data_IF_517692190431
#
_entry.id   IF_517692190431
#
_cell.length_a   1.000
_cell.length_b   1.000
_cell.length_c   1.000
_cell.angle_alpha   90.00
_cell.angle_beta   90.00
_cell.angle_gamma   90.00
#
_symmetry.space_group_name_H-M   'P 1'
#
loop_
_entity.id
_entity.type
_entity.pdbx_description
1 polymer ?
#
# COMPACT_ATOMS: atom_id res chain seq x y z
N UNK A 1 -18.93 12.46 18.19
CA UNK A 1 -19.11 12.78 15.99
C UNK A 1 -19.48 14.09 16.02
N UNK A 2 -18.35 14.59 15.39
CA UNK A 2 -18.58 16.12 14.55
C UNK A 2 -19.74 16.04 13.97
N UNK A 3 -20.69 17.25 14.24
CA UNK A 3 -21.71 17.69 13.22
C UNK A 3 -21.65 17.66 11.61
N UNK A 4 -23.18 17.47 11.07
CA UNK A 4 -22.83 17.39 10.03
C UNK A 4 -22.45 18.87 8.80
N UNK A 5 -22.53 19.41 9.29
CA UNK A 5 -21.47 21.29 8.85
C UNK A 5 -20.52 20.89 8.87
N UNK A 6 -19.73 20.22 9.49
CA UNK A 6 -18.35 20.47 10.13
C UNK A 6 -17.64 19.62 9.31
N UNK A 7 -18.23 18.29 9.06
CA UNK A 7 -17.78 17.44 7.72
C UNK A 7 -17.64 17.76 6.57
N UNK A 8 -18.87 18.82 6.06
CA UNK A 8 -18.94 19.30 4.99
C UNK A 8 -18.20 20.19 4.49
N UNK A 9 -17.96 21.10 5.72
CA UNK A 9 -17.02 22.24 5.83
C UNK A 9 -15.47 21.51 5.53
N UNK A 10 -14.91 20.42 6.47
CA UNK A 10 -13.99 19.70 6.26
C UNK A 10 -13.85 18.99 4.55
N UNK A 11 -14.73 18.79 3.92
CA UNK A 11 -14.41 18.11 2.15
C UNK A 11 -14.50 19.22 1.40
N UNK A 12 -15.21 20.47 2.07
CA UNK A 12 -15.21 21.40 0.92
C UNK A 12 -13.84 22.29 1.19
N UNK A 13 -12.97 22.43 2.02
CA UNK A 13 -11.64 22.70 2.38
C UNK A 13 -10.84 22.09 1.99
N UNK A 14 -10.81 20.51 2.35
CA UNK A 14 -10.01 20.02 1.07
C UNK A 14 -9.64 19.71 -0.55
N UNK A 15 -11.12 19.81 -1.41
CA UNK A 15 -11.36 20.08 -2.61
C UNK A 15 -11.10 18.40 -3.13
N UNK A 16 -10.96 18.30 -4.34
CA UNK A 16 -11.61 16.94 -5.02
C UNK A 16 -10.15 16.30 -5.22
N UNK A 17 -9.03 16.60 -4.51
CA UNK A 17 -7.74 15.71 -5.37
C UNK A 17 -7.26 15.40 -3.55
N UNK A 18 -7.87 15.13 -2.61
CA UNK A 18 -8.03 14.38 -0.98
C UNK A 18 -8.69 13.00 -0.99
N UNK A 19 -7.61 11.90 -0.74
CA UNK A 19 -7.75 10.59 -0.34
C UNK A 19 -8.38 10.47 1.25
N UNK A 20 -9.69 9.91 1.17
CA UNK A 20 -9.79 8.92 0.04
C UNK A 20 -10.89 9.63 -0.29
N UNK A 21 -11.10 9.26 -1.71
CA UNK A 21 -12.16 10.60 -2.62
C UNK A 21 -13.70 9.90 -2.41
N UNK A 22 -14.58 10.60 -2.60
CA UNK A 22 -16.26 10.15 -2.27
C UNK A 22 -16.03 9.56 -1.11
N UNK A 23 -15.73 9.59 0.36
CA UNK A 23 -15.60 8.70 1.15
C UNK A 23 -16.71 9.40 1.96
N UNK A 24 -18.27 8.98 2.41
CA UNK A 24 -19.57 9.34 2.58
C UNK A 24 -19.51 8.29 4.06
N UNK A 25 -19.14 9.10 5.20
CA UNK A 25 -19.38 8.40 6.98
C UNK A 25 -20.88 8.06 6.79
N UNK A 26 -22.16 8.65 6.00
CA UNK A 26 -23.19 8.29 6.86
C UNK A 26 -23.65 6.72 5.35
N UNK A 27 -22.68 6.63 4.30
CA UNK A 27 -23.09 5.49 3.38
C UNK A 27 -21.88 4.65 4.19
N UNK A 28 -20.62 4.74 4.87
CA UNK A 28 -19.86 3.73 6.04
C UNK A 28 -20.69 3.06 7.00
N UNK A 29 -21.86 3.44 7.39
CA UNK A 29 -22.73 3.41 8.79
C UNK A 29 -23.52 2.25 8.54
N UNK A 30 -23.84 1.91 6.76
CA UNK A 30 -25.24 1.69 6.47
C UNK A 30 -24.95 0.74 5.54
N UNK A 31 -23.93 0.53 4.83
CA UNK A 31 -22.20 -0.64 3.82
C UNK A 31 -21.78 -0.31 4.10
N UNK A 32 -20.81 -0.86 4.79
CA UNK A 32 -19.03 -1.33 5.52
C UNK A 32 -18.56 -1.22 4.11
N UNK A 33 -18.08 -0.36 3.29
CA UNK A 33 -17.14 -0.86 2.06
C UNK A 33 -16.40 -1.47 2.42
N UNK A 34 -15.90 -2.36 2.10
CA UNK A 34 -14.62 -3.09 1.60
C UNK A 34 -13.54 -2.45 1.04
N UNK A 35 -13.55 -0.77 0.69
CA UNK A 35 -12.76 0.02 0.23
C UNK A 35 -11.58 0.34 1.05
N UNK A 36 -10.15 1.02 0.62
CA UNK A 36 -9.41 1.39 1.29
C UNK A 36 -8.34 0.39 1.84
N UNK A 37 -8.16 -0.61 1.44
CA UNK A 37 -7.56 -1.86 1.32
C UNK A 37 -5.67 -0.97 0.67
N UNK A 38 -4.65 -1.67 1.91
CA UNK A 38 -3.18 -1.06 0.58
C UNK A 38 -2.92 -0.92 -0.54
N UNK A 39 -3.29 -1.75 -1.78
CA UNK A 39 -3.77 -0.91 -3.01
C UNK A 39 -4.60 -0.57 -3.88
N UNK A 40 -5.50 0.08 -2.63
CA UNK A 40 -5.93 1.32 -3.28
C UNK A 40 -5.53 2.75 -2.38
N UNK A 41 -5.02 2.23 -1.34
CA UNK A 41 -3.71 3.60 -1.13
C UNK A 41 -2.64 3.94 -1.74
N UNK A 42 -2.16 2.66 -2.44
CA UNK A 42 -0.73 2.65 -3.53
C UNK A 42 -1.45 3.50 -5.15
N UNK A 43 -2.67 3.20 -5.06
CA UNK A 43 -3.22 3.45 -6.67
C UNK A 43 -3.55 5.11 -5.84
N UNK A 44 -4.01 5.92 -5.49
CA UNK A 44 -4.27 6.72 -5.09
C UNK A 44 -2.85 7.85 -5.03
N UNK A 45 -1.68 7.21 -4.11
CA UNK A 45 -0.31 7.60 -4.48
C UNK A 45 0.49 7.56 -5.87
N UNK A 46 0.04 6.59 -6.43
CA UNK A 46 0.38 6.67 -8.07
C UNK A 46 -0.18 7.61 -9.00
N UNK A 47 -2.13 8.29 -8.38
CA UNK A 47 -2.55 9.14 -8.82
C UNK A 47 -1.77 10.82 -8.58
N UNK A 48 -1.27 10.41 -7.56
CA UNK A 48 -0.69 12.05 -6.68
C UNK A 48 -1.47 12.36 -6.15
N UNK A 49 -2.38 11.73 -5.65
CA UNK A 49 -3.84 12.22 -4.55
C UNK A 49 -2.52 12.55 -3.00
N UNK A 50 -3.07 13.85 -2.27
CA UNK A 50 -2.48 13.84 -0.79
C UNK A 50 -3.34 13.15 0.06
N UNK A 51 -2.82 12.45 0.91
CA UNK A 51 -2.88 11.59 2.65
C UNK A 51 -3.23 13.34 3.41
N UNK A 52 -4.16 12.80 3.68
CA UNK A 52 -4.37 13.67 5.43
C UNK A 52 -3.92 12.59 6.46
N UNK A 53 -3.14 13.27 7.08
CA UNK A 53 -2.85 12.59 8.36
C UNK A 53 -4.05 12.65 9.59
N UNK A 54 -4.11 11.58 10.09
CA UNK A 54 -4.95 11.12 10.96
C UNK A 54 -4.25 11.62 12.36
N UNK A 55 -5.48 12.67 12.55
CA UNK A 55 -5.57 13.15 14.47
C UNK A 55 -6.26 12.73 14.96
N UNK A 56 -6.12 12.28 16.19
CA UNK A 56 -7.25 12.49 17.68
C UNK A 56 -7.94 13.58 17.05
N UNK A 57 -8.97 13.83 18.28
CA UNK A 57 -9.79 14.47 19.06
C UNK A 57 -9.31 15.48 20.07
N UNK A 58 -8.84 16.20 20.07
CA UNK A 58 -8.41 16.56 21.34
C UNK A 58 -8.79 16.55 23.06
N UNK A 59 -9.44 15.81 23.20
CA UNK A 59 -9.67 15.28 24.55
C UNK A 59 -8.91 13.90 24.77
N UNK A 60 -8.77 13.34 23.59
CA UNK A 60 -7.88 11.80 23.85
C UNK A 60 -6.48 12.32 23.85
N UNK A 61 -5.91 13.49 22.95
CA UNK A 61 -4.74 14.25 23.32
C UNK A 61 -4.22 14.82 24.98
N UNK A 62 -5.17 15.03 25.34
CA UNK A 62 -5.64 15.54 27.16
C UNK A 62 -5.51 14.36 28.03
N UNK A 63 -5.80 13.58 27.29
CA UNK A 63 -6.26 12.24 28.36
C UNK A 63 -4.56 11.36 28.00
N UNK A 64 -4.03 11.22 26.98
CA UNK A 64 -2.58 11.05 27.09
C UNK A 64 -1.70 12.15 27.83
N UNK A 65 -1.56 12.98 27.77
CA UNK A 65 -0.72 14.26 28.15
C UNK A 65 -0.91 14.02 29.90
N UNK A 66 -2.39 13.77 30.54
CA UNK A 66 -2.62 13.92 31.68
C UNK A 66 -1.99 12.66 32.23
N UNK A 67 -1.68 11.23 31.36
CA UNK A 67 -1.47 9.86 31.87
C UNK A 67 0.17 10.21 31.79
N UNK A 68 0.43 10.83 31.13
CA UNK A 68 2.32 10.90 30.61
C UNK A 68 3.15 11.94 31.84
N UNK A 69 2.06 12.79 32.04
CA UNK A 69 2.40 13.84 33.40
C UNK A 69 2.59 13.08 34.65
N UNK A 70 2.52 11.86 35.22
CA UNK A 70 2.24 10.92 36.35
C UNK A 70 3.71 11.34 37.08
N UNK A 71 4.97 11.44 36.07
CA UNK A 71 6.61 11.33 35.95
C UNK A 71 7.65 12.19 35.48
N UNK A 72 8.73 12.02 36.00
CA UNK A 72 9.74 13.49 35.16
C UNK A 72 9.67 14.11 33.65
N UNK A 73 9.70 15.06 33.66
CA UNK A 73 9.62 15.74 32.49
C UNK A 73 10.00 15.70 31.36
N UNK A 74 11.19 14.87 31.47
CA UNK A 74 12.68 14.72 31.11
C UNK A 74 13.08 13.62 29.98
N UNK A 75 11.99 12.33 29.87
CA UNK A 75 12.02 11.56 29.53
C UNK A 75 11.25 10.84 28.22
N UNK A 76 12.08 10.77 27.25
CA UNK A 76 11.51 10.56 25.86
C UNK A 76 10.68 8.92 25.96
N UNK A 77 9.61 8.84 25.56
CA UNK A 77 8.61 8.00 25.40
C UNK A 77 8.84 7.23 24.19
N UNK A 78 9.29 5.75 24.82
CA UNK A 78 9.11 5.33 23.53
C UNK A 78 8.34 4.20 23.51
N UNK A 79 7.45 3.63 22.70
CA UNK A 79 6.20 2.74 22.91
C UNK A 79 6.79 1.79 22.38
N UNK A 80 6.30 0.24 22.43
CA UNK A 80 6.90 -0.85 22.22
C UNK A 80 5.44 -1.90 21.79
N UNK A 81 4.99 -1.87 21.18
CA UNK A 81 3.22 -2.22 20.52
C UNK A 81 4.11 -3.83 20.10
N UNK A 82 3.20 -5.15 20.80
CA UNK A 82 3.59 -6.23 21.12
C UNK A 82 2.16 -7.03 19.93
N UNK A 83 2.95 -7.83 19.47
CA UNK A 83 1.63 -8.46 18.97
C UNK A 83 1.64 -10.22 19.26
N UNK A 84 -0.19 -10.65 19.52
CA UNK A 84 -0.39 -11.73 20.24
C UNK A 84 -0.57 -13.09 18.92
N UNK A 85 -0.08 -12.98 18.01
CA UNK A 85 0.24 -13.85 16.81
C UNK A 85 0.19 -15.48 16.89
N UNK A 86 -0.28 -16.40 16.03
CA UNK A 86 0.08 -17.94 16.36
C UNK A 86 1.20 -17.88 15.51
N UNK A 87 2.38 -16.89 15.96
CA UNK A 87 3.88 -17.27 15.07
C UNK A 87 4.23 -18.64 16.55
N UNK A 88 4.90 -19.57 15.71
CA UNK A 88 5.77 -20.85 16.75
C UNK A 88 6.10 -20.17 18.22
N UNK A 89 5.99 -20.63 19.20
CA UNK A 89 6.20 -20.37 20.29
C UNK A 89 7.88 -20.01 20.71
N UNK A 90 8.48 -20.87 19.83
CA UNK A 90 10.01 -20.81 20.49
C UNK A 90 10.49 -19.68 19.43
N UNK A 91 10.07 -19.44 18.52
CA UNK A 91 10.65 -18.04 17.63
C UNK A 91 10.33 -17.12 17.74
N UNK A 92 9.18 -16.72 18.47
CA UNK A 92 8.52 -15.65 19.24
C UNK A 92 8.70 -15.17 20.94
N UNK A 93 9.36 -16.50 21.57
CA UNK A 93 10.16 -16.41 22.61
C UNK A 93 11.59 -15.93 22.17
N UNK A 94 12.03 -15.88 21.44
CA UNK A 94 14.09 -15.73 20.90
C UNK A 94 13.38 -14.24 20.48
N UNK A 95 12.30 -13.95 19.71
CA UNK A 95 11.92 -12.55 19.27
C UNK A 95 11.94 -11.67 20.40
N UNK A 96 11.27 -12.17 21.97
CA UNK A 96 10.95 -11.51 22.71
C UNK A 96 12.42 -11.11 23.99
N UNK A 97 13.17 -12.44 23.77
CA UNK A 97 14.63 -12.13 24.59
C UNK A 97 15.33 -11.27 23.91
N UNK A 98 15.73 -10.90 22.45
CA UNK A 98 16.61 -9.73 21.70
C UNK A 98 16.00 -8.67 22.28
N UNK A 99 14.43 -8.47 22.18
CA UNK A 99 14.16 -7.25 22.29
C UNK A 99 14.36 -6.85 23.94
N UNK A 100 13.90 -7.74 24.76
CA UNK A 100 14.08 -7.15 26.23
C UNK A 100 16.00 -7.26 26.65
N UNK A 101 16.47 -7.67 25.76
CA UNK A 101 17.97 -7.91 25.74
C UNK A 101 18.53 -6.04 25.00
N UNK A 102 17.70 -5.72 24.15
CA UNK A 102 17.92 -4.45 23.73
C UNK A 102 17.29 -3.52 24.85
N UNK A 103 15.97 -3.36 24.75
CA UNK A 103 15.57 -2.61 26.07
C UNK A 103 16.39 -2.28 27.52
N UNK A 104 16.78 -3.50 27.51
CA UNK A 104 17.53 -3.49 28.61
C UNK A 104 18.98 -2.43 28.88
N UNK A 105 19.12 -2.33 27.70
CA UNK A 105 20.84 -1.14 27.51
C UNK A 105 20.10 0.10 27.58
N UNK A 106 19.01 0.68 27.37
CA UNK A 106 18.58 1.72 27.20
C UNK A 106 18.68 2.75 28.54
N UNK A 107 18.94 4.02 28.63
CA UNK A 107 19.25 4.45 30.00
C UNK A 107 17.73 4.90 30.61
N UNK A 108 17.63 4.72 31.85
CA UNK A 108 16.42 4.77 32.12
C UNK A 108 15.93 5.92 32.74
N UNK A 109 17.14 7.02 32.89
CA UNK A 109 17.03 8.53 32.88
C UNK A 109 17.02 9.50 31.53
N UNK A 110 17.03 8.49 30.16
CA UNK A 110 16.63 9.60 29.40
C UNK A 110 15.22 8.80 28.48
N UNK A 111 14.97 7.25 28.65
CA UNK A 111 13.86 6.69 28.18
C UNK A 111 13.03 6.38 29.19
N UNK A 112 12.06 6.56 28.78
CA UNK A 112 10.71 6.09 29.55
C UNK A 112 9.97 4.91 28.33
N UNK A 113 9.60 3.58 28.60
CA UNK A 113 9.31 2.32 27.55
C UNK A 113 8.06 2.30 28.67
N UNK A 114 6.98 2.23 27.46
CA UNK A 114 6.11 1.95 27.48
C UNK A 114 5.27 0.83 26.45
N UNK A 115 4.91 -0.73 26.94
CA UNK A 115 4.79 -1.49 26.47
C UNK A 115 3.04 -1.51 25.79
N UNK A 116 2.67 -2.01 24.86
CA UNK A 116 1.22 -1.72 24.33
C UNK A 116 1.12 -3.31 23.98
N UNK A 117 0.22 -3.94 24.03
CA UNK A 117 -0.33 -5.28 23.82
C UNK A 117 -1.42 -4.86 22.77
N UNK A 118 -1.43 -6.00 21.17
CA UNK A 118 -2.47 -5.33 20.47
C UNK A 118 -2.90 -6.43 20.91
N UNK A 119 -3.39 -7.32 21.52
CA UNK A 119 -4.49 -8.19 21.90
C UNK A 119 -4.70 -8.18 23.63
N UNK A 120 -5.72 -8.22 24.42
CA UNK A 120 -6.26 -7.70 25.84
C UNK A 120 -5.92 -9.41 26.17
N UNK A 121 -5.85 -10.18 25.74
CA UNK A 121 -5.48 -11.85 25.69
C UNK A 121 -4.00 -12.26 26.32
N UNK A 122 -3.32 -11.41 25.76
CA UNK A 122 -1.45 -11.44 25.96
C UNK A 122 -1.28 -11.11 27.40
N UNK A 123 -2.19 -10.30 28.10
CA UNK A 123 -1.84 -9.53 29.43
C UNK A 123 -1.06 -10.42 30.48
N UNK A 124 -1.83 -11.83 30.76
CA UNK A 124 -1.63 -12.52 31.77
C UNK A 124 -1.16 -13.73 31.65
N UNK A 125 -0.42 -14.13 30.33
CA UNK A 125 0.01 -15.02 30.04
C UNK A 125 1.81 -15.29 29.62
N UNK A 126 2.12 -13.80 29.57
CA UNK A 126 3.80 -13.74 29.06
C UNK A 126 4.58 -13.10 30.40
N UNK A 127 5.29 -13.68 30.90
CA UNK A 127 6.53 -13.50 31.52
C UNK A 127 7.47 -12.58 30.86
N UNK A 128 7.51 -12.04 29.97
CA UNK A 128 8.17 -11.08 28.83
C UNK A 128 7.83 -9.43 29.32
N UNK A 129 8.61 -8.60 29.20
CA UNK A 129 8.06 -7.25 29.29
C UNK A 129 7.62 -6.67 30.89
N UNK A 130 7.17 -7.66 31.97
CA UNK A 130 7.10 -7.59 32.70
C UNK A 130 7.58 -6.50 33.65
N UNK A 131 8.46 -5.87 33.82
CA UNK A 131 9.61 -5.21 34.10
C UNK A 131 8.99 -3.10 33.75
N UNK A 132 8.42 -3.49 32.99
CA UNK A 132 8.10 -2.14 31.94
C UNK A 132 6.97 -1.80 31.95
N UNK A 133 6.35 -0.54 31.93
CA UNK A 133 4.69 0.26 31.91
C UNK A 133 4.12 -0.79 30.97
N UNK A 134 2.94 -1.00 31.77
CA UNK A 134 2.06 -1.15 30.39
C UNK A 134 0.56 -0.25 30.14
N UNK A 135 -0.01 0.07 29.23
CA UNK A 135 -1.20 0.92 28.69
C UNK A 135 -2.29 0.11 28.09
N UNK A 136 -2.78 -0.20 29.26
CA UNK A 136 -4.44 -1.01 28.98
C UNK A 136 -4.93 -0.65 27.98
N UNK A 137 -5.24 1.46 28.62
CA UNK A 137 -5.92 1.76 27.37
C UNK A 137 -5.64 2.03 25.85
N UNK A 138 -4.26 1.70 25.75
CA UNK A 138 -4.04 1.96 24.42
C UNK A 138 -4.31 0.51 24.13
N UNK A 139 -4.44 -0.57 24.52
CA UNK A 139 -4.87 -1.85 23.98
C UNK A 139 -6.35 -1.59 23.24
N UNK A 140 -6.73 -1.38 24.12
CA UNK A 140 -8.80 -1.23 23.45
C UNK A 140 -9.32 0.01 23.40
N UNK A 141 -8.75 1.07 23.47
CA UNK A 141 -9.11 2.04 22.74
C UNK A 141 -8.00 3.12 21.37
N UNK A 142 -8.79 2.69 20.28
CA UNK A 142 -7.79 3.01 19.35
C UNK A 142 -7.54 4.60 19.08
N UNK A 143 -8.43 5.56 19.80
CA UNK A 143 -7.85 6.97 19.51
C UNK A 143 -7.00 7.02 20.70
N UNK A 144 -7.48 7.03 21.82
CA UNK A 144 -6.38 7.14 23.08
C UNK A 144 -5.14 6.11 22.37
N UNK A 145 -5.01 5.02 21.61
CA UNK A 145 -3.73 4.52 21.16
C UNK A 145 -2.63 5.42 20.25
N UNK A 146 -3.25 5.82 19.19
CA UNK A 146 -3.05 6.71 18.39
C UNK A 146 -2.56 8.26 18.78
N UNK A 147 -3.37 8.93 20.03
CA UNK A 147 -2.84 9.54 20.62
C UNK A 147 -1.46 9.47 21.60
N UNK A 148 -1.49 8.56 22.19
CA UNK A 148 -0.22 7.86 22.76
C UNK A 148 0.89 7.92 22.04
N UNK A 149 0.92 7.55 20.35
CA UNK A 149 1.74 7.51 19.09
C UNK A 149 2.51 9.06 19.42
N UNK A 150 1.27 9.35 18.88
CA UNK A 150 1.27 11.13 18.78
C UNK A 150 2.11 11.63 19.46
N UNK A 151 2.25 11.54 20.88
CA UNK A 151 3.48 11.73 22.17
C UNK A 151 4.43 11.46 22.38
N UNK A 152 4.72 9.92 21.50
CA UNK A 152 6.12 9.03 22.13
C UNK A 152 6.77 9.66 21.25
N UNK A 153 8.06 10.06 21.58
CA UNK A 153 8.99 10.13 20.62
C UNK A 153 9.42 9.05 19.36
N UNK A 154 9.46 8.01 19.94
CA UNK A 154 9.33 6.83 18.84
C UNK A 154 8.32 5.72 19.15
N UNK A 155 8.19 4.98 18.37
CA UNK A 155 7.03 4.03 18.34
C UNK A 155 7.45 2.74 17.65
N UNK A 156 7.81 1.70 18.15
CA UNK A 156 8.21 0.56 17.95
C UNK A 156 7.22 -0.65 18.01
N UNK A 157 7.70 -1.32 16.84
CA UNK A 157 6.38 -2.16 16.47
C UNK A 157 7.53 -3.94 16.63
N UNK A 158 6.92 -4.74 16.94
CA UNK A 158 7.13 -6.25 16.55
C UNK A 158 6.80 -7.06 15.68
N UNK A 159 6.92 -7.47 14.27
CA UNK A 159 6.54 -7.93 13.56
C UNK A 159 4.91 -7.29 13.11
N UNK A 160 5.30 -5.94 12.46
CA UNK A 160 4.70 -5.23 11.66
C UNK A 160 2.90 -5.18 12.46
N UNK A 161 3.30 -4.99 13.65
CA UNK A 161 1.94 -5.44 15.09
C UNK A 161 1.08 -4.12 14.67
N UNK A 162 -0.24 -3.66 14.37
CA UNK A 162 -1.46 -2.62 14.23
C UNK A 162 -0.85 -1.75 14.01
N UNK A 163 0.65 -1.25 13.18
CA UNK A 163 1.29 -0.69 12.52
C UNK A 163 0.97 0.90 11.68
N UNK A 164 -0.18 0.03 10.90
CA UNK A 164 -1.29 0.57 10.45
C UNK A 164 -1.75 1.91 10.95
N UNK A 165 -2.29 1.59 12.43
CA UNK A 165 -3.00 3.22 12.90
C UNK A 165 -1.25 4.41 13.12
N UNK A 166 -0.18 4.04 13.08
CA UNK A 166 0.96 5.14 13.47
C UNK A 166 1.38 5.64 11.65
N UNK A 167 1.54 4.53 10.71
CA UNK A 167 1.67 5.02 9.76
C UNK A 167 0.98 6.27 8.73
N UNK A 168 -0.26 6.69 9.17
CA UNK A 168 -1.39 7.89 8.93
C UNK A 168 -0.94 8.31 9.87
N UNK A 169 0.24 8.78 10.37
CA UNK A 169 0.13 10.09 11.72
C UNK A 169 1.45 10.71 11.55
N UNK A 170 1.72 11.84 12.41
CA UNK A 170 3.01 12.45 11.93
C UNK A 170 3.80 11.43 13.14
N UNK A 171 3.68 10.84 14.00
CA UNK A 171 4.63 9.99 14.92
C UNK A 171 5.65 9.36 14.33
N UNK A 172 6.86 9.34 14.87
CA UNK A 172 7.37 8.55 14.53
C UNK A 172 7.93 7.18 14.72
N UNK A 173 8.26 5.96 13.65
CA UNK A 173 7.90 4.55 13.98
C UNK A 173 9.26 4.26 13.31
N UNK A 174 9.64 2.46 13.96
CA UNK A 174 10.70 1.58 13.41
C UNK A 174 9.52 0.65 13.51
N UNK A 175 9.10 0.11 12.38
CA UNK A 175 8.01 -0.97 12.31
C UNK A 175 9.16 -2.26 11.70
N UNK A 176 9.37 -3.32 12.87
CA UNK A 176 9.65 -4.49 12.12
C UNK A 176 9.42 -5.36 11.42
N UNK A 177 9.76 -5.81 10.75
CA UNK A 177 8.83 -6.68 10.00
C UNK A 177 10.21 -7.91 9.84
N UNK A 178 9.36 -9.25 10.32
CA UNK A 178 10.03 -10.45 10.11
C UNK A 178 9.70 -11.20 9.07
N UNK A 179 10.20 -11.54 8.05
CA UNK A 179 10.26 -12.10 6.21
C UNK A 179 9.78 -13.79 7.22
N UNK A 180 8.94 -13.87 7.37
CA UNK A 180 8.34 -15.33 7.43
C UNK A 180 7.78 -16.04 6.16
N UNK A 181 7.21 -17.70 6.52
CA UNK A 181 6.95 -17.93 5.60
C UNK A 181 5.77 -18.40 5.70
N UNK A 182 5.07 -17.69 6.54
CA UNK A 182 3.16 -17.59 6.37
C UNK A 182 2.97 -16.42 5.23
N UNK A 183 2.07 -17.02 4.84
CA UNK A 183 1.33 -16.14 3.29
C UNK A 183 1.52 -14.72 3.25
N UNK A 184 0.86 -14.06 4.25
CA UNK A 184 0.34 -12.88 4.86
C UNK A 184 1.36 -11.63 5.44
N UNK A 185 2.74 -12.38 5.24
CA UNK A 185 3.96 -11.55 5.94
C UNK A 185 4.91 -11.98 4.80
N UNK A 186 5.04 -12.68 3.98
CA UNK A 186 5.92 -13.14 3.35
C UNK A 186 6.38 -12.43 1.90
N UNK A 187 7.66 -12.28 1.61
CA UNK A 187 8.06 -11.19 0.68
C UNK A 187 7.10 -11.65 -0.70
N UNK A 188 6.70 -12.26 -1.29
CA UNK A 188 6.00 -12.55 -2.14
C UNK A 188 4.29 -11.61 -2.22
N UNK A 189 3.93 -11.52 -0.89
CA UNK A 189 2.49 -10.68 -0.56
C UNK A 189 2.96 -9.14 -0.73
N UNK A 190 4.51 -9.26 0.48
CA UNK A 190 4.58 -7.70 0.04
C UNK A 190 4.82 -7.00 -1.37
N UNK A 191 5.76 -7.68 -2.11
CA UNK A 191 5.56 -7.12 -3.67
C UNK A 191 4.25 -7.21 -4.71
N UNK A 192 3.36 -8.46 -3.61
CA UNK A 192 1.89 -8.42 -4.43
C UNK A 192 0.62 -7.19 -3.85
N UNK A 193 0.85 -6.96 -2.67
CA UNK A 193 0.24 -5.73 -1.56
C UNK A 193 0.27 -4.31 -1.60
N UNK A 194 2.04 -4.76 -1.20
CA UNK A 194 2.14 -3.16 -1.04
C UNK A 194 3.51 -2.61 -1.88
N UNK A 195 3.61 -3.20 -3.03
CA UNK A 195 4.66 -2.85 -4.23
C UNK A 195 6.12 -2.79 -3.66
N UNK A 196 5.99 -3.20 -2.48
CA UNK A 196 7.72 -3.06 -1.86
C UNK A 196 8.49 -4.65 -2.08
N UNK A 197 9.73 -4.23 -1.86
CA UNK A 197 10.62 -5.67 -1.66
C UNK A 197 11.49 -5.35 -0.38
N UNK A 198 12.24 -6.37 -0.23
CA UNK A 198 13.21 -6.32 0.82
C UNK A 198 14.26 -5.30 0.56
N UNK A 199 13.96 -4.40 1.22
CA UNK A 199 14.89 -3.21 2.05
C UNK A 199 14.36 -1.65 1.62
N UNK A 200 13.07 -1.63 0.87
CA UNK A 200 12.25 -1.06 0.14
C UNK A 200 11.62 -0.53 1.40
N UNK A 201 10.99 0.84 1.24
CA UNK A 201 10.29 2.17 2.30
C UNK A 201 9.02 2.07 1.97
N UNK A 202 7.92 2.45 2.11
CA UNK A 202 6.55 2.56 1.90
C UNK A 202 6.83 4.14 1.24
N UNK A 203 6.73 4.41 -0.26
CA UNK A 203 6.72 5.44 -0.82
C UNK A 203 6.08 6.86 -0.62
N UNK A 204 4.76 6.45 -0.03
CA UNK A 204 3.85 7.90 0.80
C UNK A 204 3.91 7.84 2.02
N UNK A 205 4.72 7.28 2.59
CA UNK A 205 4.94 7.36 4.35
C UNK A 205 6.15 8.42 4.59
N UNK A 206 6.12 9.40 5.40
CA UNK A 206 7.57 9.85 6.02
C UNK A 206 8.47 9.38 6.66
N UNK A 207 9.99 9.87 6.33
CA UNK A 207 11.15 9.31 6.61
C UNK A 207 11.42 9.13 7.85
N UNK A 208 10.32 9.62 9.13
CA UNK A 208 10.62 9.04 10.51
C UNK A 208 9.73 7.65 10.73
N UNK A 209 9.36 7.47 9.55
CA UNK A 209 8.37 6.01 9.70
C UNK A 209 9.17 4.85 8.60
N UNK A 210 9.91 4.34 9.58
CA UNK A 210 11.07 3.41 8.87
C UNK A 210 10.57 2.08 8.93
N UNK A 211 10.38 1.05 7.85
CA UNK A 211 10.04 -0.60 7.56
C UNK A 211 11.67 -1.05 7.80
N UNK A 212 11.60 -1.31 8.75
CA UNK A 212 12.85 -2.11 9.06
C UNK A 212 12.87 -3.89 8.42
N UNK A 213 13.90 -4.48 7.91
CA UNK A 213 13.26 -5.76 7.45
C UNK A 213 14.81 -6.38 8.02
N UNK A 214 14.59 -7.87 8.21
CA UNK A 214 15.58 -8.58 8.87
C UNK A 214 15.08 -9.85 9.84
N UNK A 215 16.26 -10.23 10.30
CA UNK A 215 15.79 -10.74 11.63
C UNK A 215 15.98 -10.17 13.13
N UNK A 216 14.74 -9.70 13.73
CA UNK A 216 14.73 -9.54 14.82
C UNK A 216 15.80 -9.69 16.16
N UNK A 217 17.20 -9.53 15.94
CA UNK A 217 18.24 -9.88 17.31
C UNK A 217 18.52 -8.38 17.48
N UNK A 218 18.87 -8.23 18.67
CA UNK A 218 19.70 -7.12 19.70
C UNK A 218 20.56 -6.50 18.28
N UNK A 219 21.31 -6.81 17.79
CA UNK A 219 22.08 -5.87 17.26
C UNK A 219 21.34 -5.21 15.80
N UNK A 220 20.65 -6.33 15.27
CA UNK A 220 19.57 -4.93 14.44
C UNK A 220 18.42 -4.04 14.74
N UNK A 221 18.31 -4.06 15.86
CA UNK A 221 17.04 -3.78 17.02
C UNK A 221 17.84 -2.49 17.25
N UNK A 222 19.18 -2.62 18.39
CA UNK A 222 19.87 -1.53 18.23
C UNK A 222 20.66 -1.25 17.07
N UNK A 223 20.76 -0.88 15.99
CA UNK A 223 21.47 -0.33 15.22
C UNK A 223 20.31 0.83 14.50
N UNK A 224 19.36 -0.35 14.20
CA UNK A 224 18.40 1.07 13.78
C UNK A 224 17.56 2.12 14.76
N UNK A 225 17.70 1.39 16.20
CA UNK A 225 17.33 2.75 17.01
C UNK A 225 18.32 3.92 17.43
N UNK A 226 20.00 3.13 17.09
CA UNK A 226 20.85 4.46 17.32
C UNK A 226 21.07 5.19 15.74
N UNK A 227 20.81 4.82 14.21
CA UNK A 227 20.28 5.10 13.59
C UNK A 227 19.14 6.10 13.59
N UNK A 228 18.18 5.93 14.23
CA UNK A 228 17.45 6.75 14.03
C UNK A 228 17.37 7.87 14.99
N UNK A 229 17.61 7.61 16.32
CA UNK A 229 18.28 8.61 17.24
C UNK A 229 19.45 9.57 17.37
N UNK A 230 20.35 9.26 15.94
CA UNK A 230 21.23 9.90 15.55
C UNK A 230 20.81 10.91 14.96
N UNK A 231 19.35 10.48 13.86
CA UNK A 231 19.05 11.44 13.07
C UNK A 231 17.76 12.25 13.51
N UNK A 232 17.06 11.90 14.84
CA UNK A 232 16.24 13.16 15.20
C UNK A 232 16.49 12.90 16.60
N UNK A 233 17.49 13.32 17.03
CA UNK A 233 17.97 13.54 18.47
C UNK A 233 17.01 14.21 19.06
N UNK A 234 16.85 15.19 18.45
CA UNK A 234 15.86 16.43 19.17
C UNK A 234 14.59 16.80 18.81
N UNK A 235 13.85 16.37 17.87
CA UNK A 235 12.69 15.92 17.02
C UNK A 235 11.89 15.36 17.92
N UNK A 236 10.80 16.43 18.69
CA UNK A 236 9.27 15.90 19.13
C UNK A 236 8.71 15.57 18.05
N UNK A 237 7.04 15.10 18.15
CA UNK A 237 5.93 14.57 17.30
C UNK A 237 5.29 15.75 17.26
N UNK A 238 5.04 16.73 17.27
CA UNK A 238 4.82 18.14 16.84
C UNK A 238 5.79 18.38 15.94
N UNK A 239 6.85 18.38 15.54
CA UNK A 239 8.35 19.32 15.00
C UNK A 239 8.29 17.57 13.49
N UNK A 240 7.74 16.76 13.56
CA UNK A 240 7.66 15.77 12.50
C UNK A 240 6.34 15.88 11.54
N UNK A 241 5.56 17.28 11.46
CA UNK A 241 4.79 17.56 10.74
C UNK A 241 5.52 17.75 9.42
N UNK A 242 5.27 17.71 7.92
CA UNK A 242 5.94 17.91 6.82
C UNK A 242 7.28 17.15 6.81
N UNK A 243 7.56 16.17 6.95
CA UNK A 243 8.92 15.63 6.89
C UNK A 243 8.64 14.96 5.52
N UNK A 244 9.91 15.67 4.80
CA UNK A 244 9.88 14.33 3.53
C UNK A 244 9.41 13.13 3.62
N UNK A 245 8.48 12.06 2.83
CA UNK A 245 8.16 10.90 2.09
C UNK A 245 9.61 10.40 1.29
N UNK A 246 9.21 9.24 1.68
CA UNK A 246 10.32 8.33 1.30
C UNK A 246 10.68 8.27 -0.19
N UNK A 247 8.77 8.26 -0.81
CA UNK A 247 9.36 8.53 -2.53
C UNK A 247 9.58 6.83 -3.13
N UNK A 248 9.59 6.91 -4.24
CA UNK A 248 9.50 5.67 -4.93
C UNK A 248 11.33 5.47 -5.29
N UNK A 249 11.98 4.73 -4.61
CA UNK A 249 13.23 4.26 -4.07
C UNK A 249 13.96 3.61 -5.75
N UNK A 250 13.38 2.96 -6.29
CA UNK A 250 14.51 2.09 -7.76
C UNK A 250 13.16 1.32 -8.81
N UNK A 251 13.59 1.27 -9.74
CA UNK A 251 12.89 1.54 -10.92
C UNK A 251 12.03 -0.35 -10.55
N UNK A 252 12.72 -1.16 -9.89
CA UNK A 252 11.87 -2.48 -9.70
C UNK A 252 10.86 -2.11 -8.38
N UNK A 253 11.21 -1.55 -7.42
CA UNK A 253 9.95 -1.05 -6.86
C UNK A 253 8.88 0.01 -7.28
N UNK A 254 9.26 0.94 -8.04
CA UNK A 254 7.96 1.43 -9.73
C UNK A 254 7.38 0.62 -10.13
N UNK A 255 7.83 -0.73 -10.53
CA UNK A 255 7.08 -1.36 -11.24
C UNK A 255 6.17 -2.51 -10.49
N UNK A 256 7.10 -3.07 -9.01
CA UNK A 256 5.96 -3.77 -8.37
C UNK A 256 4.78 -2.86 -7.54
N UNK A 257 5.10 -1.55 -7.37
CA UNK A 257 3.33 -0.40 -7.31
C UNK A 257 2.70 -0.65 -8.42
N UNK A 258 3.52 -0.86 -9.57
CA UNK A 258 2.17 -0.72 -10.82
C UNK A 258 1.42 -1.72 -11.23
N UNK A 259 2.09 -2.87 -10.63
CA UNK A 259 2.04 -4.21 -10.36
C UNK A 259 0.88 -4.88 -9.89
N UNK A 260 0.81 -4.62 -8.60
CA UNK A 260 0.38 -4.48 -7.52
C UNK A 260 -1.02 -3.80 -7.26
N UNK A 261 -0.96 -2.57 -7.96
CA UNK A 261 -2.06 -1.48 -8.32
C UNK A 261 -3.22 -2.29 -9.28
N UNK A 262 -2.61 -2.62 -10.24
CA UNK A 262 -3.18 -2.99 -11.79
C UNK A 262 -3.94 -4.41 -11.42
N UNK A 263 -3.00 -5.56 -10.92
CA UNK A 263 -3.95 -6.76 -10.38
C UNK A 263 -4.75 -6.29 -9.31
N UNK A 264 -5.21 -5.69 -8.89
CA UNK A 264 -6.35 -5.08 -7.67
C UNK A 264 -7.19 -4.80 -8.51
N UNK A 265 -7.33 -3.82 -9.50
CA UNK A 265 -7.90 -2.99 -10.70
C UNK A 265 -8.47 -3.85 -11.50
N UNK A 266 -7.49 -5.17 -12.14
CA UNK A 266 -8.01 -5.49 -13.00
C UNK A 266 -9.39 -6.58 -12.19
N UNK A 267 -9.43 -7.04 -11.42
CA UNK A 267 -9.97 -8.05 -10.69
C UNK A 267 -11.54 -7.34 -10.42
N UNK A 268 -11.03 -5.79 -9.31
CA UNK A 268 -12.73 -5.14 -9.24
C UNK A 268 -13.36 -4.63 -10.91
N UNK A 269 -12.38 -4.34 -12.10
CA UNK A 269 -12.84 -4.07 -13.52
C UNK A 269 -14.22 -5.17 -14.00
N UNK A 270 -13.65 -6.44 -13.42
CA UNK A 270 -14.20 -7.71 -14.32
C UNK A 270 -15.88 -7.46 -13.72
N UNK A 271 -16.46 -6.71 -12.32
CA UNK A 271 -17.80 -6.73 -12.12
C UNK A 271 -18.31 -5.05 -12.24
N UNK A 272 -17.39 -4.33 -12.80
CA UNK A 272 -17.87 -2.65 -13.40
C UNK A 272 -16.50 -1.87 -12.89
N UNK A 273 -16.87 -0.88 -14.03
CA UNK A 273 -15.64 0.16 -14.62
C UNK A 273 -16.18 1.85 -13.95
N UNK A 274 -15.41 2.31 -13.13
CA UNK A 274 -15.28 3.40 -12.56
C UNK A 274 -14.30 4.55 -13.43
N UNK A 275 -14.48 5.76 -13.39
CA UNK A 275 -13.53 6.67 -13.68
C UNK A 275 -12.22 6.67 -12.99
N UNK A 276 -12.42 6.41 -11.91
CA UNK A 276 -11.36 6.18 -10.71
C UNK A 276 -10.32 4.98 -11.27
N UNK A 277 -10.39 4.00 -12.24
CA UNK A 277 -10.16 2.86 -12.77
C UNK A 277 -9.24 3.22 -13.93
N UNK A 278 -9.99 4.36 -14.69
CA UNK A 278 -9.41 4.34 -16.07
C UNK A 278 -8.35 5.72 -15.41
N UNK A 279 -8.50 6.54 -14.51
CA UNK A 279 -7.26 7.67 -14.00
C UNK A 279 -5.91 7.10 -13.62
N UNK A 280 -6.25 5.66 -12.61
CA UNK A 280 -5.31 5.12 -12.23
C UNK A 280 -4.41 4.13 -13.41
N UNK A 281 -5.45 3.27 -14.18
CA UNK A 281 -4.10 3.31 -15.76
C UNK A 281 -3.50 3.68 -15.96
N UNK A 282 -3.97 5.37 -16.09
CA UNK A 282 -3.41 6.25 -16.86
C UNK A 282 -2.64 7.10 -16.33
N UNK A 283 -2.33 6.87 -14.85
CA UNK A 283 -1.33 6.93 -13.93
C UNK A 283 -0.26 5.75 -14.17
N UNK A 284 -0.48 4.67 -14.14
CA UNK A 284 0.30 3.10 -13.88
C UNK A 284 1.05 4.09 -15.27
N UNK A 285 0.64 4.45 -16.51
CA UNK A 285 1.41 4.51 -18.08
C UNK A 285 2.12 5.22 -18.04
N UNK A 286 1.75 6.63 -16.99
CA UNK A 286 2.57 7.59 -17.08
C UNK A 286 4.05 7.29 -16.07
N UNK A 287 3.76 6.74 -15.37
CA UNK A 287 4.89 6.03 -14.33
C UNK A 287 5.77 4.70 -15.11
N UNK A 288 5.16 4.04 -15.53
CA UNK A 288 5.62 3.11 -16.12
C UNK A 288 5.36 3.00 -17.62
N UNK A 289 5.47 3.40 -18.44
CA UNK A 289 5.52 3.40 -20.08
C UNK A 289 5.38 2.28 -21.11
N UNK A 290 6.88 1.35 -20.15
CA UNK A 290 7.27 0.23 -20.85
C UNK A 290 6.37 -0.87 -20.35
N UNK A 291 5.27 -0.39 -19.73
CA UNK A 291 4.36 -1.85 -19.33
C UNK A 291 3.31 -1.77 -19.97
N UNK A 292 3.08 -2.57 -20.86
CA UNK A 292 1.96 -2.60 -21.76
C UNK A 292 0.61 -3.37 -21.39
N UNK A 293 0.27 -3.98 -20.45
CA UNK A 293 -0.44 -4.80 -19.93
C UNK A 293 -1.70 -3.37 -19.48
N UNK A 294 -1.34 -2.16 -18.83
CA UNK A 294 -2.78 -0.73 -18.29
C UNK A 294 -2.68 -0.17 -19.93
N UNK A 295 -2.51 -0.28 -20.59
CA UNK A 295 -2.52 -0.13 -21.94
C UNK A 295 -4.09 -1.05 -22.66
N UNK A 296 -3.42 -2.11 -22.69
CA UNK A 296 -4.34 -3.65 -22.70
C UNK A 296 -5.80 -3.18 -22.35
N UNK A 297 -5.70 -3.21 -20.67
CA UNK A 297 -6.48 -2.60 -19.85
C UNK A 297 -7.48 -1.70 -20.77
N UNK A 298 -6.63 -0.64 -20.77
CA UNK A 298 -7.35 0.66 -21.47
C UNK A 298 -7.99 0.60 -22.54
N UNK A 299 -7.83 -0.07 -23.56
CA UNK A 299 -8.37 -0.53 -24.70
C UNK A 299 -9.58 -1.36 -24.90
N UNK A 300 -9.13 -1.98 -24.08
CA UNK A 300 -10.49 -3.41 -23.77
C UNK A 300 -11.92 -2.42 -23.23
N UNK A 301 -11.88 -1.40 -22.05
CA UNK A 301 -12.38 -0.16 -22.04
C UNK A 301 -12.91 0.26 -23.33
N UNK A 302 -11.84 0.87 -23.77
CA UNK A 302 -12.40 2.12 -24.84
C UNK A 302 -13.05 1.18 -25.86
N UNK A 303 -12.91 0.19 -26.02
CA UNK A 303 -13.49 -0.84 -27.30
C UNK A 303 -14.77 -1.69 -26.59
N UNK A 304 -14.95 -1.39 -25.47
CA UNK A 304 -16.22 -1.63 -24.25
C UNK A 304 -17.57 -0.61 -24.76
N UNK A 305 -16.73 0.68 -24.76
CA UNK A 305 -17.40 1.51 -25.09
C UNK A 305 -18.08 2.36 -26.41
N UNK A 306 -17.56 1.44 -27.21
CA UNK A 306 -17.56 2.17 -28.74
C UNK A 306 -16.64 2.58 -28.87
N UNK A 307 -15.61 3.33 -28.38
CA UNK A 307 -14.33 4.34 -28.71
C UNK A 307 -13.44 3.56 -29.73
N UNK A 308 -13.76 3.42 -30.83
CA UNK A 308 -12.78 2.00 -31.55
C UNK A 308 -11.25 2.43 -31.62
N UNK A 309 -11.45 4.35 -32.31
CA UNK A 309 -10.04 4.22 -32.43
C UNK A 309 -9.05 4.93 -31.42
N UNK A 310 -9.62 5.17 -30.79
CA UNK A 310 -8.92 5.28 -28.96
C UNK A 310 -8.33 3.51 -28.48
N UNK A 311 -9.30 2.80 -28.68
CA UNK A 311 -9.12 0.94 -28.70
C UNK A 311 -7.92 0.62 -29.48
N UNK A 312 -8.21 0.86 -31.02
CA UNK A 312 -6.94 0.76 -32.08
C UNK A 312 -5.36 1.19 -31.77
N UNK A 313 -5.34 2.36 -31.01
CA UNK A 313 -4.34 3.14 -31.03
C UNK A 313 -3.17 2.59 -29.80
N UNK A 314 -4.63 1.80 -28.71
CA UNK A 314 -3.88 0.90 -27.44
C UNK A 314 -3.57 0.28 -27.55
N UNK A 315 -4.15 -0.99 -28.14
CA UNK A 315 -3.38 -1.53 -28.87
C UNK A 315 -1.86 -2.06 -29.83
N UNK A 316 -2.44 -1.07 -30.34
CA UNK A 316 -1.14 -0.77 -31.42
C UNK A 316 0.29 0.18 -30.35
N UNK A 317 0.18 0.12 -29.42
CA UNK A 317 1.37 0.48 -28.38
C UNK A 317 1.49 -0.97 -27.50
N UNK A 318 0.11 -1.73 -27.59
CA UNK A 318 0.85 -2.42 -26.44
C UNK A 318 1.18 -3.67 -27.31
N UNK A 319 1.17 -3.90 -28.74
CA UNK A 319 1.93 -4.95 -29.25
C UNK A 319 3.46 -4.49 -30.11
N UNK A 320 3.39 -2.84 -29.71
CA UNK A 320 4.81 -2.58 -29.81
C UNK A 320 5.97 -3.18 -28.04
N UNK A 321 4.97 -2.57 -27.25
CA UNK A 321 5.55 -2.73 -26.38
C UNK A 321 5.54 -4.52 -25.57
N UNK A 322 4.77 -5.22 -26.64
CA UNK A 322 5.20 -6.72 -25.98
C UNK A 322 6.13 -7.22 -26.48
N UNK A 323 7.11 -6.44 -27.50
CA UNK A 323 8.29 -7.78 -28.08
C UNK A 323 9.61 -7.49 -26.92
N UNK A 324 9.19 -7.04 -26.07
CA UNK A 324 10.23 -6.77 -24.87
C UNK A 324 9.79 -8.27 -23.83
N UNK A 325 11.19 -8.51 -22.50
CA UNK A 325 11.25 -9.44 -22.09
C UNK A 325 10.77 -9.61 -20.50
N UNK A 326 9.78 -8.04 -20.69
CA UNK A 326 9.18 -8.07 -19.07
C UNK A 326 7.71 -8.25 -19.30
N UNK A 327 7.14 -7.95 -21.31
CA UNK A 327 5.35 -8.00 -21.47
C UNK A 327 5.97 -9.60 -22.06
N UNK A 328 4.20 -10.48 -21.18
CA UNK A 328 3.97 -11.07 -21.52
C UNK A 328 3.09 -11.33 -22.96
N UNK A 329 3.46 -12.47 -23.64
CA UNK A 329 3.08 -12.38 -25.41
C UNK A 329 1.03 -11.88 -25.44
N UNK A 330 1.22 -10.56 -25.23
CA UNK A 330 -0.16 -10.20 -25.72
C UNK A 330 -0.43 -9.20 -26.91
N UNK A 331 0.62 -9.39 -27.82
CA UNK A 331 0.30 -9.20 -29.31
C UNK A 331 -0.62 -10.02 -30.07
N UNK A 332 -1.26 -11.36 -29.48
CA UNK A 332 -1.62 -12.59 -30.07
C UNK A 332 -3.38 -11.75 -29.81
N UNK A 333 -3.30 -11.37 -28.53
CA UNK A 333 -4.68 -11.08 -28.41
C UNK A 333 -5.16 -9.92 -28.81
N UNK A 334 -3.75 -8.35 -28.45
CA UNK A 334 -4.18 -7.50 -29.00
C UNK A 334 -4.57 -7.62 -30.93
N UNK A 335 -3.86 -8.26 -32.04
CA UNK A 335 -4.26 -8.05 -33.19
C UNK A 335 -5.57 -9.13 -33.24
N UNK A 336 -6.18 -9.92 -32.49
CA UNK A 336 -7.43 -9.91 -32.53
C UNK A 336 -8.70 -9.35 -32.40
N UNK A 337 -7.83 -8.36 -31.17
CA UNK A 337 -9.09 -7.11 -30.54
C UNK A 337 -9.02 -6.37 -31.71
N UNK A 338 -8.23 -5.87 -32.01
CA UNK A 338 -7.97 -5.08 -33.49
C UNK A 338 -8.72 -5.58 -34.72
N UNK A 339 -8.67 -6.67 -35.31
CA UNK A 339 -9.53 -7.55 -35.71
C UNK A 339 -10.61 -7.38 -36.12
N UNK A 340 -11.12 -7.87 -34.72
CA UNK A 340 -12.48 -7.95 -34.76
C UNK A 340 -13.48 -6.43 -34.54
N UNK A 341 -12.20 -5.39 -34.21
CA UNK A 341 -12.85 -3.79 -33.87
C UNK A 341 -13.13 -3.49 -35.79
N UNK A 342 -12.33 -3.94 -36.64
CA UNK A 342 -12.37 -3.47 -37.52
C UNK A 342 -13.41 -4.40 -38.55
N UNK A 343 -14.02 -5.95 -38.18
CA UNK A 343 -15.06 -6.42 -38.58
C UNK A 343 -16.19 -5.83 -38.49
N UNK A 344 -16.48 -5.25 -37.22
CA UNK A 344 -17.47 -4.46 -36.41
C UNK A 344 -17.65 -3.01 -37.13
N UNK A 345 -16.58 -2.51 -37.79
CA UNK A 345 -16.42 -1.19 -38.28
C UNK A 345 -16.78 -1.30 -39.63
N UNK A 346 -17.17 -2.41 -40.29
CA UNK A 346 -17.00 -3.17 -41.63
C UNK A 346 -15.78 -2.40 -42.94
N UNK A 347 -14.90 -2.60 -42.10
CA UNK A 347 -13.75 -2.79 -42.53
C UNK A 347 -12.79 -4.21 -42.50
N UNK A 348 -13.45 -4.61 -44.02
CA UNK A 348 -12.49 -5.81 -44.04
C UNK A 348 -11.46 -6.31 -44.56
N UNK A 349 -10.83 -4.90 -44.93
CA UNK A 349 -9.69 -5.13 -45.48
C UNK A 349 -8.63 -4.91 -44.71
N UNK A 350 -9.04 -4.24 -43.74
CA UNK A 350 -7.74 -3.63 -42.25
C UNK A 350 -8.55 -5.05 -41.66
N UNK A 351 -9.24 -5.42 -41.22
CA UNK A 351 -9.38 -6.67 -40.32
C UNK A 351 -8.87 -8.35 -41.00
N UNK A 352 -8.94 -8.30 -42.24
CA UNK A 352 -7.67 -9.28 -42.98
C UNK A 352 -6.38 -9.04 -42.70
N UNK A 353 -5.81 -7.71 -42.96
CA UNK A 353 -4.66 -7.59 -42.79
C UNK A 353 -4.26 -8.05 -41.58
N UNK A 354 -4.54 -7.33 -40.16
CA UNK A 354 -4.17 -7.81 -38.98
C UNK A 354 -3.91 -9.28 -38.81
N UNK A 355 -5.19 -10.02 -39.21
CA UNK A 355 -4.87 -11.13 -39.45
C UNK A 355 -3.85 -12.16 -39.70
N UNK A 356 -3.41 -11.87 -40.99
CA UNK A 356 -2.56 -12.24 -41.54
C UNK A 356 -1.21 -11.58 -41.23
N UNK A 357 -1.18 -11.08 -40.43
CA UNK A 357 -0.06 -10.28 -39.56
C UNK A 357 0.07 -11.46 -38.24
N UNK A 358 -0.95 -11.46 -38.03
CA UNK A 358 -0.76 -12.66 -36.44
C UNK A 358 -0.67 -14.19 -37.10
N UNK A 359 -1.39 -14.57 -38.26
CA UNK A 359 -0.46 -15.74 -38.92
C UNK A 359 0.84 -15.72 -39.22
N UNK A 360 1.14 -14.86 -39.51
CA UNK A 360 3.00 -14.95 -39.50
C UNK A 360 3.17 -15.28 -38.42
N UNK A 361 2.79 -14.98 -37.52
CA UNK A 361 3.42 -15.19 -36.12
C UNK A 361 2.97 -16.08 -35.54
N UNK A 362 1.77 -16.84 -35.99
CA UNK A 362 0.72 -18.37 -35.45
C UNK A 362 0.45 -18.73 -36.38
N UNK A 363 1.38 -19.64 -37.41
CA UNK A 363 0.90 -19.86 -38.55
C UNK A 363 -0.33 -21.67 -38.35
N UNK A 364 0.80 -22.11 -37.48
CA UNK A 364 -0.73 -22.87 -37.12
C UNK A 364 -1.83 -23.02 -36.52
N UNK A 365 -2.40 -21.42 -35.70
CA UNK A 365 -3.24 -21.53 -35.29
C UNK A 365 -4.64 -21.67 -36.35
N UNK A 366 -5.38 -22.64 -36.30
CA UNK A 366 -6.60 -22.67 -37.29
C UNK A 366 -7.64 -22.05 -37.11
N UNK A 367 -7.81 -20.87 -36.22
CA UNK A 367 -9.03 -20.47 -35.95
C UNK A 367 -8.51 -19.07 -37.02
N UNK A 368 -7.30 -18.39 -36.97
CA UNK A 368 -6.51 -17.10 -37.60
C UNK A 368 -6.61 -17.90 -38.92
N UNK A 369 -6.43 -18.88 -39.53
CA UNK A 369 -6.72 -19.47 -40.75
C UNK A 369 -8.04 -19.50 -41.67
N UNK A 370 -8.84 -19.74 -40.43
CA UNK A 370 -10.37 -19.85 -40.65
C UNK A 370 -11.02 -18.53 -41.07
N UNK A 371 -10.46 -17.79 -40.07
CA UNK A 371 -11.28 -16.44 -40.50
C UNK A 371 -10.28 -15.88 -41.88
N UNK A 372 -9.46 -15.96 -41.86
CA UNK A 372 -8.22 -15.08 -42.95
C UNK A 372 -9.41 -15.69 -44.19
N UNK A 373 -10.17 -17.27 -44.16
CA UNK A 373 -10.55 -18.13 -45.50
C UNK A 373 -11.63 -17.52 -45.92
N UNK A 374 -12.10 -16.98 -44.29
CA UNK A 374 -14.25 -16.10 -44.68
C UNK A 374 -14.17 -14.75 -45.37
N UNK A 375 -12.98 -14.29 -44.54
CA UNK A 375 -12.67 -12.63 -45.03
C UNK A 375 -12.59 -12.74 -46.24
N UNK A 376 -11.49 -13.78 -47.18
CA UNK A 376 -11.22 -13.79 -48.58
C UNK A 376 -12.56 -13.60 -49.79
N UNK A 377 -13.69 -15.08 -48.76
CA UNK A 377 -14.04 -15.29 -49.86
C UNK A 377 -15.43 -14.33 -49.95
N UNK A 378 -15.89 -13.69 -48.41
CA UNK A 378 -17.02 -13.01 -48.58
C UNK A 378 -16.57 -10.99 -48.98
N UNK A 379 -15.04 -11.34 -49.47
CA UNK A 379 -14.60 -9.93 -49.84
C UNK A 379 -13.47 -10.40 -50.93
N UNK A 380 -13.61 -10.32 -51.87
CA UNK A 380 -12.61 -10.73 -52.87
C UNK A 380 -11.47 -9.60 -53.60
#
# INVERSE_FOLDING_TARGET
>A
MKDEEEIKVLFGQAGDAVFPTNYNPHMATVQPTTKYISPEVTAAYLRGEEFSLFEEPDEYAKMVASYLASQEETSKIITLTVRGTDLDPAVRTQIYREWESFLGTLPKNEYRIIIIPDDYRNWQQSSFFCRYEHCETATINVLFRVALYRHAYLNMFIDNSCADSVRWTSASALVFNQINRQVTSSLPWFRSILGVDFGDQLPMTQNNHVLVWGTQTKELIKGEFDKFTSEYSKRFPDQTNGLAKHGIQSTRQKHLLCESVLNDISEKMSVWVEQEHIDTIKAIIRLDPDYAMPRYLLGLVAAQIDDFDNALKLFDDCIILSNNERNPNFDKECYNLKAGIFEKLDKPEQALQEYLELNKKYPEDTNIAGRISVLKRNYP
#
